data_IF_363260192183
#
_entry.id   IF_363260192183
#
_cell.length_a   1.000
_cell.length_b   1.000
_cell.length_c   1.000
_cell.angle_alpha   90.00
_cell.angle_beta   90.00
_cell.angle_gamma   90.00
#
_symmetry.space_group_name_H-M   'P 1'
#
loop_
_entity.id
_entity.type
_entity.pdbx_description
1 polymer ?
#
# COMPACT_ATOMS: atom_id res chain seq x y z
N UNK A 1 -31.86 10.24 -36.04
CA UNK A 1 -30.98 9.69 -36.82
C UNK A 1 -29.99 9.22 -35.56
N UNK A 2 -30.02 8.01 -35.75
CA UNK A 2 -29.79 7.12 -34.82
C UNK A 2 -28.35 6.56 -35.35
N UNK A 3 -27.26 6.59 -34.79
CA UNK A 3 -26.11 6.08 -34.90
C UNK A 3 -25.64 4.06 -33.96
N UNK A 4 -25.20 2.94 -34.95
CA UNK A 4 -25.46 1.74 -34.83
C UNK A 4 -24.10 1.85 -33.73
N UNK A 5 -24.81 0.66 -32.49
CA UNK A 5 -23.57 0.34 -31.52
C UNK A 5 -22.71 -1.04 -32.43
N UNK A 6 -21.54 -0.81 -32.65
CA UNK A 6 -20.47 -1.71 -32.88
C UNK A 6 -20.08 -2.99 -31.69
N UNK A 7 -20.64 -3.94 -31.47
CA UNK A 7 -20.46 -5.45 -30.72
C UNK A 7 -19.04 -5.70 -31.17
N UNK A 8 -18.05 -5.95 -30.34
CA UNK A 8 -17.10 -6.85 -30.73
C UNK A 8 -17.18 -8.36 -30.59
N UNK A 9 -17.20 -8.75 -31.76
CA UNK A 9 -17.37 -10.52 -32.14
C UNK A 9 -15.79 -10.74 -31.92
N UNK A 10 -15.18 -11.43 -30.79
CA UNK A 10 -13.94 -12.23 -30.75
C UNK A 10 -14.10 -13.74 -31.31
N UNK A 11 -13.58 -13.38 -32.57
CA UNK A 11 -13.59 -14.95 -33.15
C UNK A 11 -12.22 -15.70 -33.36
N UNK A 12 -12.14 -16.29 -32.63
CA UNK A 12 -11.22 -17.57 -32.24
C UNK A 12 -10.74 -17.97 -33.74
N UNK A 13 -9.00 -18.32 -33.40
CA UNK A 13 -7.98 -18.90 -34.95
C UNK A 13 -8.71 -20.18 -35.32
N UNK A 14 -8.94 -20.17 -36.54
CA UNK A 14 -8.77 -21.84 -37.11
C UNK A 14 -7.58 -22.12 -37.51
N UNK A 15 -6.95 -23.20 -36.73
CA UNK A 15 -5.71 -23.95 -37.77
C UNK A 15 -5.96 -24.61 -38.71
N UNK A 16 -5.37 -24.18 -40.11
CA UNK A 16 -5.70 -25.21 -41.13
C UNK A 16 -4.59 -25.99 -41.25
N UNK A 17 -4.78 -27.23 -41.06
CA UNK A 17 -3.60 -28.38 -41.02
C UNK A 17 -2.89 -28.14 -42.83
N UNK A 18 -1.71 -28.54 -42.95
CA UNK A 18 -1.11 -29.13 -44.17
C UNK A 18 -0.15 -30.09 -43.79
N UNK A 19 -0.55 -31.41 -44.06
CA UNK A 19 0.37 -31.99 -44.10
C UNK A 19 1.35 -31.99 -44.65
N UNK A 20 2.84 -32.31 -44.60
CA UNK A 20 3.50 -33.33 -45.65
C UNK A 20 4.16 -34.23 -45.04
N UNK A 21 4.14 -35.56 -45.30
CA UNK A 21 4.95 -36.90 -45.11
C UNK A 21 6.49 -37.01 -45.09
N UNK A 22 7.19 -37.24 -44.30
CA UNK A 22 8.31 -38.00 -44.58
C UNK A 22 8.10 -39.27 -43.51
N UNK A 23 8.41 -40.71 -44.30
CA UNK A 23 8.58 -42.22 -43.64
C UNK A 23 10.10 -42.35 -43.75
N UNK A 24 10.73 -42.46 -42.69
CA UNK A 24 11.00 -44.14 -42.79
C UNK A 24 12.42 -44.21 -41.63
N UNK A 25 11.64 -45.43 -40.59
CA UNK A 25 13.37 -46.33 -40.42
C UNK A 25 14.26 -45.89 -39.48
N UNK A 26 13.76 -45.85 -37.94
CA UNK A 26 14.99 -46.56 -37.12
C UNK A 26 14.16 -46.95 -35.95
N UNK A 27 14.41 -48.05 -36.17
CA UNK A 27 13.67 -48.75 -34.79
C UNK A 27 14.94 -49.09 -33.73
N UNK A 28 14.28 -48.29 -32.42
CA UNK A 28 15.17 -48.88 -30.93
C UNK A 28 14.30 -49.08 -30.61
N UNK A 29 14.21 -50.53 -29.66
CA UNK A 29 13.44 -50.96 -28.81
C UNK A 29 13.00 -49.84 -27.00
N UNK A 30 11.85 -49.65 -27.20
CA UNK A 30 11.30 -48.96 -25.82
C UNK A 30 11.47 -50.11 -25.23
N UNK A 31 11.85 -49.95 -23.77
CA UNK A 31 10.88 -50.94 -22.82
C UNK A 31 9.86 -50.49 -22.25
N UNK A 32 8.83 -50.85 -22.38
CA UNK A 32 7.16 -51.50 -22.08
C UNK A 32 7.20 -51.46 -20.71
N UNK A 33 7.23 -50.80 -19.67
CA UNK A 33 6.69 -51.44 -18.66
C UNK A 33 6.53 -49.78 -17.22
N UNK A 34 7.44 -48.32 -17.59
CA UNK A 34 7.32 -48.08 -16.11
C UNK A 34 6.86 -46.55 -16.78
N UNK A 35 7.15 -45.82 -18.09
CA UNK A 35 6.76 -44.86 -18.04
C UNK A 35 4.98 -43.65 -18.40
N UNK A 36 4.18 -45.09 -18.01
CA UNK A 36 2.49 -44.64 -18.16
C UNK A 36 2.22 -44.02 -16.83
N UNK A 37 2.72 -44.73 -15.81
CA UNK A 37 2.09 -44.32 -14.15
C UNK A 37 2.80 -42.98 -14.02
N UNK A 38 3.98 -42.80 -14.51
CA UNK A 38 4.70 -41.39 -14.44
C UNK A 38 4.06 -40.21 -14.76
N UNK A 39 4.11 -40.61 -16.30
CA UNK A 39 3.21 -39.66 -16.93
C UNK A 39 2.03 -39.18 -16.52
N UNK A 40 0.97 -40.21 -15.64
CA UNK A 40 -0.42 -40.02 -15.24
C UNK A 40 -0.38 -39.31 -14.10
N UNK A 41 1.35 -39.54 -13.25
CA UNK A 41 1.21 -38.71 -11.82
C UNK A 41 1.80 -37.59 -11.94
N UNK A 42 2.50 -37.01 -13.11
CA UNK A 42 2.90 -35.71 -13.89
C UNK A 42 2.00 -35.19 -14.44
N UNK A 43 1.03 -35.69 -15.01
CA UNK A 43 -0.04 -34.88 -15.66
C UNK A 43 -0.88 -34.76 -14.51
N UNK A 44 -1.65 -35.49 -13.63
CA UNK A 44 -2.10 -35.30 -12.10
C UNK A 44 -1.83 -33.93 -11.11
N UNK A 45 -0.46 -33.91 -11.36
CA UNK A 45 0.27 -33.10 -10.54
C UNK A 45 0.54 -31.85 -11.34
N UNK A 46 0.52 -31.52 -12.55
CA UNK A 46 1.12 -30.57 -13.83
C UNK A 46 -1.10 -30.03 -13.41
N UNK A 47 -1.98 -30.69 -13.36
CA UNK A 47 -3.18 -29.70 -13.53
C UNK A 47 -3.45 -30.16 -11.88
N UNK A 48 -3.03 -30.51 -11.52
CA UNK A 48 -3.35 -30.04 -9.53
C UNK A 48 -2.74 -29.06 -9.08
N UNK A 49 -1.58 -28.66 -9.78
CA UNK A 49 -0.57 -27.55 -9.27
C UNK A 49 -1.17 -26.57 -10.26
N UNK A 50 -1.77 -26.17 -11.47
CA UNK A 50 -2.26 -26.03 -12.20
C UNK A 50 -3.74 -24.85 -11.96
N UNK A 51 -4.25 -26.09 -11.11
CA UNK A 51 -5.84 -25.60 -10.55
C UNK A 51 -5.86 -24.57 -8.94
N UNK A 52 -4.06 -25.39 -8.47
CA UNK A 52 -3.93 -24.59 -7.51
C UNK A 52 -3.50 -23.06 -7.65
N UNK A 53 -2.66 -22.87 -8.83
CA UNK A 53 -2.02 -21.72 -9.15
C UNK A 53 -3.10 -20.97 -9.40
N UNK A 54 -4.08 -21.54 -10.61
CA UNK A 54 -4.89 -20.65 -10.84
C UNK A 54 -6.02 -20.18 -10.27
N UNK A 55 -6.40 -21.02 -8.97
CA UNK A 55 -6.53 -20.40 -7.79
C UNK A 55 -6.29 -19.82 -7.04
N UNK A 56 -5.13 -19.38 -6.70
CA UNK A 56 -4.30 -18.89 -6.06
C UNK A 56 -4.68 -17.09 -6.63
N UNK A 57 -4.35 -17.34 -8.09
CA UNK A 57 -4.51 -16.07 -9.01
C UNK A 57 -5.94 -15.44 -8.97
N UNK A 58 -6.44 -16.39 -8.41
CA UNK A 58 -7.73 -15.86 -8.89
C UNK A 58 -8.48 -15.10 -7.50
N UNK A 59 -8.15 -15.46 -6.81
CA UNK A 59 -8.01 -15.41 -5.06
C UNK A 59 -7.63 -14.16 -5.18
N UNK A 60 -5.85 -13.59 -5.43
CA UNK A 60 -5.41 -12.75 -5.44
C UNK A 60 -6.01 -11.63 -6.24
N UNK A 61 -6.44 -12.04 -7.71
CA UNK A 61 -7.54 -10.73 -8.41
C UNK A 61 -8.35 -10.00 -8.09
N UNK A 62 -9.18 -11.23 -7.50
CA UNK A 62 -10.50 -10.59 -6.17
C UNK A 62 -10.46 -9.65 -5.26
N UNK A 63 -9.28 -10.31 -4.50
CA UNK A 63 -8.80 -9.11 -3.37
C UNK A 63 -7.84 -7.76 -3.86
N UNK A 64 -7.29 -8.05 -5.21
CA UNK A 64 -7.00 -6.55 -5.89
C UNK A 64 -7.69 -5.91 -6.30
N UNK A 65 -9.35 -6.83 -7.14
CA UNK A 65 -10.72 -5.86 -7.46
C UNK A 65 -11.53 -5.36 -6.18
N UNK A 66 -11.26 -6.19 -5.35
CA UNK A 66 -11.79 -5.65 -3.83
C UNK A 66 -11.47 -4.34 -3.09
N UNK A 67 -9.92 -3.99 -3.17
CA UNK A 67 -9.24 -3.00 -3.35
C UNK A 67 -9.65 -1.85 -3.98
N UNK A 68 -9.56 -1.99 -5.52
CA UNK A 68 -9.48 -0.95 -6.58
C UNK A 68 -11.18 -0.58 -6.35
N UNK A 69 -12.10 -1.61 -5.96
CA UNK A 69 -13.33 -0.98 -5.78
C UNK A 69 -13.93 -0.08 -4.64
N UNK A 70 -13.14 -0.89 -3.36
CA UNK A 70 -13.02 0.08 -1.98
C UNK A 70 -12.68 1.95 -2.55
N UNK A 71 -11.52 1.94 -3.26
CA UNK A 71 -10.76 3.00 -3.34
C UNK A 71 -11.09 3.80 -4.50
N UNK A 72 -12.33 3.57 -5.31
CA UNK A 72 -13.23 4.34 -6.27
C UNK A 72 -13.13 5.84 -5.74
N UNK A 73 -13.28 6.83 -6.22
CA UNK A 73 -13.06 7.93 -6.07
C UNK A 73 -14.51 8.63 -6.00
N UNK A 74 -15.36 9.30 -4.96
CA UNK A 74 -16.60 9.42 -5.07
C UNK A 74 -17.13 10.53 -5.54
N UNK A 75 -17.08 10.86 -6.59
CA UNK A 75 -17.21 12.05 -7.65
C UNK A 75 -18.79 12.55 -7.58
N UNK A 76 -19.41 11.85 -7.15
CA UNK A 76 -20.85 11.82 -7.22
C UNK A 76 -21.07 12.56 -5.59
N UNK A 77 -20.41 12.31 -4.89
CA UNK A 77 -20.67 12.73 -3.14
C UNK A 77 -20.13 14.15 -3.06
N UNK A 78 -19.00 14.15 -3.73
CA UNK A 78 -18.13 15.21 -3.86
C UNK A 78 -18.80 16.17 -4.50
N UNK A 79 -19.04 15.86 -5.43
CA UNK A 79 -20.03 17.35 -6.38
C UNK A 79 -21.31 17.86 -5.70
N UNK A 80 -21.93 16.58 -4.59
CA UNK A 80 -23.00 17.25 -4.09
C UNK A 80 -22.79 17.58 -2.80
N UNK A 81 -21.78 17.10 -1.79
CA UNK A 81 -21.94 17.13 -0.38
C UNK A 81 -20.27 18.01 -0.12
N UNK A 82 -20.02 18.40 -1.56
CA UNK A 82 -18.48 19.20 -1.10
C UNK A 82 -16.89 18.28 -1.14
N UNK A 83 -15.82 18.22 -0.80
CA UNK A 83 -14.68 17.57 -1.01
C UNK A 83 -14.77 17.16 0.29
N UNK A 84 -14.75 17.70 1.75
CA UNK A 84 -14.64 17.85 2.68
C UNK A 84 -15.71 16.27 3.46
N UNK A 85 -16.87 16.59 3.09
CA UNK A 85 -17.70 15.41 3.59
C UNK A 85 -17.13 14.18 2.75
N UNK A 86 -17.16 14.21 1.27
CA UNK A 86 -16.77 13.07 0.44
C UNK A 86 -15.09 12.39 0.98
N UNK A 87 -14.80 13.45 1.21
CA UNK A 87 -12.94 12.96 1.90
C UNK A 87 -13.25 11.98 3.07
N UNK A 88 -14.35 12.61 3.97
CA UNK A 88 -14.20 12.10 5.31
C UNK A 88 -15.39 11.07 5.22
N UNK A 89 -16.10 10.43 4.51
CA UNK A 89 -17.17 9.69 4.26
C UNK A 89 -16.08 8.48 3.72
N UNK A 90 -15.12 8.67 2.71
CA UNK A 90 -14.34 7.71 2.35
C UNK A 90 -13.44 7.36 3.52
N UNK A 91 -12.90 8.07 4.41
CA UNK A 91 -11.68 7.82 5.54
C UNK A 91 -12.50 6.45 6.24
N UNK A 92 -13.78 7.31 6.56
CA UNK A 92 -14.60 6.48 8.13
C UNK A 92 -14.50 5.29 7.42
N UNK A 93 -15.13 4.88 6.11
CA UNK A 93 -15.96 3.87 5.41
C UNK A 93 -14.66 2.58 5.04
N UNK A 94 -12.87 3.60 5.18
CA UNK A 94 -11.97 2.33 5.27
C UNK A 94 -11.77 2.01 6.41
N UNK A 95 -12.59 2.87 7.74
CA UNK A 95 -12.16 2.28 8.99
C UNK A 95 -11.42 3.31 9.80
N UNK A 96 -10.58 4.64 9.47
CA UNK A 96 -10.19 5.40 9.92
C UNK A 96 -11.12 6.17 10.52
N UNK A 97 -10.25 7.65 10.80
CA UNK A 97 -10.75 8.70 11.68
C UNK A 97 -10.64 10.15 11.11
N UNK A 98 -11.50 10.45 11.09
CA UNK A 98 -11.17 12.69 11.07
C UNK A 98 -11.64 13.47 11.69
N UNK A 99 -10.55 14.40 12.01
CA UNK A 99 -11.27 15.72 12.27
C UNK A 99 -11.48 16.66 11.61
N UNK A 100 -12.77 17.48 11.86
CA UNK A 100 -13.30 18.77 11.22
C UNK A 100 -11.97 19.73 12.21
N UNK A 101 -11.92 20.83 11.41
CA UNK A 101 -11.68 22.36 12.07
C UNK A 101 -12.68 22.63 13.51
N UNK A 102 -11.80 22.33 14.66
CA UNK A 102 -12.59 22.97 16.08
C UNK A 102 -13.58 21.52 16.37
N UNK A 103 -13.36 20.61 15.99
CA UNK A 103 -14.38 19.47 16.28
C UNK A 103 -13.62 18.95 16.73
N UNK A 104 -13.74 17.45 17.63
CA UNK A 104 -13.59 15.94 18.27
C UNK A 104 -13.16 15.42 17.40
N UNK A 105 -12.31 14.36 17.38
CA UNK A 105 -12.43 13.16 16.40
C UNK A 105 -13.50 12.18 15.94
N UNK A 106 -13.68 12.01 14.81
CA UNK A 106 -14.79 11.37 14.50
C UNK A 106 -14.34 9.84 13.57
N UNK A 107 -14.35 8.92 14.81
CA UNK A 107 -14.36 7.46 14.33
C UNK A 107 -15.27 6.47 13.53
N UNK A 108 -15.05 5.38 12.89
CA UNK A 108 -15.52 4.04 12.71
C UNK A 108 -15.59 3.31 13.09
N UNK A 109 -15.07 2.86 14.54
CA UNK A 109 -15.10 1.92 15.43
C UNK A 109 -16.15 1.87 16.47
N UNK A 110 -17.46 2.90 16.40
CA UNK A 110 -18.15 2.95 17.42
C UNK A 110 -19.55 3.05 16.93
N UNK A 111 -19.81 4.10 16.77
CA UNK A 111 -21.31 3.98 15.92
C UNK A 111 -20.83 5.15 14.66
N UNK A 112 -21.03 4.34 13.71
CA UNK A 112 -20.55 5.09 12.20
C UNK A 112 -21.30 6.66 12.23
N UNK A 113 -20.85 7.45 11.94
CA UNK A 113 -21.66 9.17 12.08
C UNK A 113 -22.82 8.72 10.83
N UNK A 114 -23.78 9.09 11.55
CA UNK A 114 -24.82 9.01 10.46
C UNK A 114 -24.77 9.91 9.91
N UNK A 115 -25.27 9.47 8.17
CA UNK A 115 -24.53 10.25 6.32
C UNK A 115 -25.64 12.04 6.98
N UNK A 116 -26.62 11.76 7.77
CA UNK A 116 -26.58 13.12 8.50
C UNK A 116 -26.12 14.03 8.95
N UNK A 117 -25.32 13.58 10.06
CA UNK A 117 -24.37 14.15 10.81
C UNK A 117 -23.28 14.43 10.34
N UNK A 118 -22.20 13.92 8.72
CA UNK A 118 -21.41 14.46 8.31
C UNK A 118 -21.96 15.51 7.36
N UNK A 119 -23.14 15.70 7.16
CA UNK A 119 -23.54 16.61 6.27
C UNK A 119 -23.89 18.14 6.70
N UNK A 120 -23.74 18.09 8.51
CA UNK A 120 -23.78 19.35 9.11
C UNK A 120 -21.74 20.20 8.72
N UNK A 121 -21.33 19.40 8.64
CA UNK A 121 -19.82 19.67 8.32
C UNK A 121 -19.74 20.10 6.26
N UNK A 122 -20.11 20.43 5.44
CA UNK A 122 -20.22 20.54 4.31
C UNK A 122 -19.41 21.87 5.01
N UNK A 123 -19.52 23.02 4.91
CA UNK A 123 -18.57 24.19 5.19
C UNK A 123 -17.37 24.27 6.06
N UNK A 124 -17.03 23.02 6.98
CA UNK A 124 -16.15 22.87 7.92
C UNK A 124 -15.02 22.22 7.12
N UNK A 125 -13.43 22.68 7.25
CA UNK A 125 -12.72 22.01 6.49
C UNK A 125 -12.00 20.70 7.41
N UNK A 126 -11.63 19.54 6.91
CA UNK A 126 -10.60 18.53 7.34
C UNK A 126 -9.36 18.92 7.82
N UNK A 127 -9.01 19.06 9.05
CA UNK A 127 -7.73 19.71 9.84
C UNK A 127 -6.98 18.29 10.28
N UNK A 128 -7.17 16.79 10.24
CA UNK A 128 -6.71 15.72 10.37
C UNK A 128 -7.29 14.80 10.27
N UNK A 129 -6.63 13.95 9.13
CA UNK A 129 -6.98 12.53 8.90
C UNK A 129 -6.36 11.57 9.51
N UNK A 130 -6.60 10.16 10.18
CA UNK A 130 -6.46 8.96 10.66
C UNK A 130 -6.45 7.95 9.70
N UNK A 131 -5.82 7.53 9.08
CA UNK A 131 -5.87 6.40 7.91
C UNK A 131 -5.03 5.08 8.32
N UNK A 132 -4.90 5.24 9.42
CA UNK A 132 -3.53 3.29 9.72
C UNK A 132 -4.68 2.59 9.85
N UNK A 133 -3.43 1.58 9.07
CA UNK A 133 -4.07 0.42 9.07
C UNK A 133 -5.59 0.31 7.77
N UNK A 134 -5.53 1.09 7.20
CA UNK A 134 -6.60 1.36 5.76
C UNK A 134 -5.82 0.73 4.70
N UNK A 135 -7.00 0.29 4.15
CA UNK A 135 -6.14 -0.31 2.52
C UNK A 135 -6.32 0.87 1.36
N UNK A 136 -5.66 2.07 1.72
CA UNK A 136 -5.68 3.08 0.71
C UNK A 136 -4.65 2.78 -0.21
N UNK A 137 -4.68 3.16 -1.24
CA UNK A 137 -4.00 2.98 -2.50
C UNK A 137 -4.07 4.10 -3.25
N UNK A 138 -2.97 3.87 -4.75
CA UNK A 138 -3.10 5.43 -5.19
C UNK A 138 -4.56 6.53 -5.56
N UNK A 139 -4.93 5.16 -6.32
CA UNK A 139 -6.33 5.78 -6.63
C UNK A 139 -7.72 6.79 -5.33
N UNK A 140 -7.77 6.00 -4.23
CA UNK A 140 -7.98 6.31 -3.63
C UNK A 140 -7.50 7.25 -2.72
N UNK A 141 -6.28 7.66 -2.64
CA UNK A 141 -5.79 8.65 -2.07
C UNK A 141 -5.99 9.66 -2.77
N UNK A 142 -6.54 10.23 -3.70
CA UNK A 142 -7.52 11.38 -4.47
C UNK A 142 -8.85 12.29 -3.56
N UNK A 143 -9.03 11.37 -2.99
CA UNK A 143 -10.22 11.93 -1.89
C UNK A 143 -9.55 12.31 -0.47
N UNK A 144 -8.46 12.21 -0.53
CA UNK A 144 -7.38 13.10 0.38
C UNK A 144 -7.25 14.03 0.06
N UNK A 145 -6.24 13.90 -1.45
CA UNK A 145 -5.65 14.87 -1.74
C UNK A 145 -6.90 16.25 -2.56
N UNK A 146 -8.21 16.46 -2.15
CA UNK A 146 -8.92 17.30 -2.02
C UNK A 146 -9.42 18.06 -0.82
N UNK A 147 -8.46 17.17 0.01
CA UNK A 147 -8.56 18.51 1.40
C UNK A 147 -7.75 19.21 1.35
N UNK A 148 -7.84 20.24 0.98
CA UNK A 148 -6.93 21.21 0.63
C UNK A 148 -6.24 21.59 2.17
N UNK A 149 -6.90 22.39 2.93
CA UNK A 149 -6.65 22.48 4.55
C UNK A 149 -6.25 21.28 5.53
N UNK A 150 -5.89 20.61 5.16
CA UNK A 150 -5.27 19.17 5.59
C UNK A 150 -4.28 19.46 6.93
N UNK A 151 -4.06 19.78 7.57
CA UNK A 151 -2.66 19.70 8.37
C UNK A 151 -2.42 18.32 8.74
N UNK A 152 -2.75 17.55 9.27
CA UNK A 152 -2.59 16.04 9.79
C UNK A 152 -2.60 15.37 8.70
N UNK A 153 -1.50 13.91 8.75
CA UNK A 153 -1.97 12.77 7.66
C UNK A 153 -1.06 11.46 8.34
N UNK A 154 -2.24 10.85 9.15
CA UNK A 154 -1.43 9.43 9.23
C UNK A 154 -1.70 8.43 8.43
N UNK A 155 -0.70 7.88 8.08
CA UNK A 155 -0.88 6.53 6.66
C UNK A 155 -0.25 4.64 7.48
N UNK A 156 0.12 5.11 9.02
CA UNK A 156 0.25 4.30 9.53
C UNK A 156 0.11 2.77 8.67
N UNK A 157 1.28 1.35 8.70
CA UNK A 157 0.98 -0.02 8.67
C UNK A 157 0.13 0.58 7.25
N UNK A 158 -0.41 1.29 5.80
CA UNK A 158 -1.19 0.94 5.28
C UNK A 158 -0.53 0.26 3.60
N UNK A 159 -0.96 -1.11 3.56
CA UNK A 159 -0.07 -1.86 2.93
C UNK A 159 -0.45 -1.40 1.41
N UNK A 160 -0.73 -0.62 1.11
CA UNK A 160 -0.87 -0.58 0.05
C UNK A 160 -0.76 1.13 -1.16
N UNK A 161 0.05 1.52 0.20
CA UNK A 161 0.47 3.16 0.07
C UNK A 161 2.08 2.46 -0.16
N UNK A 162 2.31 3.11 -1.37
CA UNK A 162 3.79 2.80 -2.52
C UNK A 162 4.18 4.11 -2.92
N UNK A 163 5.69 4.46 -3.07
CA UNK A 163 5.96 5.30 -3.66
C UNK A 163 5.62 6.52 -4.93
N UNK A 164 4.72 5.86 -5.36
CA UNK A 164 3.49 7.06 -6.71
C UNK A 164 2.51 7.28 -5.32
N UNK A 165 2.05 7.06 -4.68
CA UNK A 165 1.21 7.69 -3.48
C UNK A 165 1.42 8.69 -3.04
N UNK A 166 3.28 8.54 -2.37
CA UNK A 166 3.95 9.56 -2.19
C UNK A 166 4.07 11.13 -3.13
N UNK A 167 4.23 10.31 -4.08
CA UNK A 167 4.57 11.43 -5.33
C UNK A 167 3.51 12.35 -5.60
N UNK A 168 2.00 12.02 -5.12
CA UNK A 168 1.18 12.58 -5.28
C UNK A 168 0.78 14.02 -4.04
N UNK A 169 1.31 13.99 -2.94
CA UNK A 169 1.44 14.81 -1.70
C UNK A 169 1.67 16.05 -2.34
N UNK A 170 2.51 16.36 -2.91
CA UNK A 170 2.91 17.59 -3.74
C UNK A 170 1.26 18.48 -3.50
N UNK A 171 0.57 17.80 -3.73
CA UNK A 171 -1.01 18.56 -3.80
C UNK A 171 -1.53 19.11 -2.40
N UNK A 172 -0.79 18.66 -1.54
CA UNK A 172 -0.77 19.32 -0.44
C UNK A 172 0.19 19.65 0.68
N UNK A 173 0.88 20.24 -0.36
CA UNK A 173 2.25 20.78 -0.13
C UNK A 173 1.97 22.52 0.73
N UNK A 174 1.15 22.62 0.56
CA UNK A 174 0.74 24.14 0.94
C UNK A 174 0.53 24.13 2.85
N UNK A 175 -0.49 23.10 3.23
CA UNK A 175 -0.89 23.05 3.88
C UNK A 175 -0.65 21.68 5.45
N UNK A 176 -0.09 21.03 4.65
CA UNK A 176 0.79 19.44 5.46
C UNK A 176 1.87 19.71 6.31
N UNK A 177 1.35 19.43 7.90
CA UNK A 177 2.51 20.41 8.65
C UNK A 177 2.62 18.33 9.51
N UNK A 178 2.17 17.73 9.60
CA UNK A 178 2.33 16.82 10.39
C UNK A 178 2.05 14.84 9.41
N UNK A 179 3.08 14.09 9.07
CA UNK A 179 2.67 13.17 7.96
C UNK A 179 3.56 12.03 8.72
N UNK A 180 2.84 10.90 9.03
CA UNK A 180 2.93 9.44 9.35
C UNK A 180 2.67 8.26 8.57
N UNK A 181 4.25 7.95 7.99
CA UNK A 181 4.31 6.96 6.98
C UNK A 181 4.65 5.79 7.87
N UNK A 182 4.81 5.22 8.80
CA UNK A 182 5.38 4.17 10.11
C UNK A 182 4.85 2.91 9.36
N UNK A 183 5.51 2.03 9.02
CA UNK A 183 5.50 0.24 9.08
C UNK A 183 4.50 0.65 7.57
N UNK A 184 4.41 1.28 6.99
CA UNK A 184 4.78 1.10 5.40
C UNK A 184 5.30 0.07 4.71
N UNK A 185 4.63 -1.02 4.27
CA UNK A 185 5.36 -2.00 3.73
C UNK A 185 6.16 -1.50 2.02
N UNK A 186 5.50 -0.55 1.46
CA UNK A 186 6.25 -0.48 -0.55
C UNK A 186 6.42 1.28 -0.37
N UNK A 187 6.81 1.94 1.09
CA UNK A 187 8.00 2.76 0.23
C UNK A 187 8.93 3.15 1.01
N UNK A 188 9.48 3.19 0.07
CA UNK A 188 11.19 3.11 -0.01
C UNK A 188 11.74 4.67 -0.01
N UNK A 189 12.62 4.47 -0.12
CA UNK A 189 13.76 5.74 -0.44
C UNK A 189 13.18 6.82 -1.75
N UNK A 190 12.96 6.13 -2.71
CA UNK A 190 13.13 6.97 -3.64
C UNK A 190 11.30 7.31 -3.56
N UNK A 191 10.29 7.30 -2.83
CA UNK A 191 9.73 7.42 -2.69
C UNK A 191 9.01 8.87 -1.49
N UNK A 192 10.30 8.72 -0.37
CA UNK A 192 11.08 9.30 0.34
C UNK A 192 11.18 10.91 0.03
N UNK A 193 12.03 10.80 -0.88
CA UNK A 193 12.73 11.77 -1.76
C UNK A 193 11.48 12.73 -2.67
N UNK A 194 10.66 12.27 -3.07
CA UNK A 194 9.27 12.79 -3.68
C UNK A 194 8.60 13.59 -2.19
N UNK A 195 9.01 14.09 -1.02
CA UNK A 195 8.31 14.52 -0.55
C UNK A 195 8.83 16.24 -0.22
N UNK A 196 10.14 16.48 -0.46
CA UNK A 196 10.68 17.56 -0.87
C UNK A 196 9.65 18.95 -0.76
N UNK A 197 8.43 18.60 -1.59
CA UNK A 197 7.85 19.78 -2.06
C UNK A 197 6.87 20.05 -0.99
N UNK A 198 7.04 19.03 0.16
CA UNK A 198 6.18 19.57 1.57
C UNK A 198 7.34 20.68 2.41
N UNK A 199 7.82 21.37 2.47
CA UNK A 199 8.00 22.55 2.86
C UNK A 199 7.71 23.43 4.08
N UNK A 200 6.34 23.21 4.59
CA UNK A 200 5.43 23.43 5.35
C UNK A 200 5.66 21.96 6.67
N UNK A 201 6.43 21.02 6.06
CA UNK A 201 6.49 19.84 7.11
C UNK A 201 6.88 20.34 8.17
N UNK A 202 6.70 19.79 9.64
CA UNK A 202 7.20 19.41 10.62
C UNK A 202 7.32 18.71 11.51
N UNK A 203 6.32 17.63 11.45
CA UNK A 203 6.99 16.10 11.36
C UNK A 203 6.53 14.98 10.83
N UNK A 204 7.62 14.36 10.41
CA UNK A 204 7.14 13.29 9.38
C UNK A 204 8.25 11.79 10.55
N UNK A 205 6.96 11.13 10.37
CA UNK A 205 6.98 9.60 10.64
C UNK A 205 7.65 8.32 9.92
N UNK A 206 8.63 8.36 9.67
CA UNK A 206 9.10 6.90 8.79
C UNK A 206 9.76 5.49 9.78
N UNK A 207 9.48 5.94 10.84
CA UNK A 207 9.93 4.32 11.45
C UNK A 207 9.46 3.04 11.03
N UNK A 208 9.91 2.12 11.23
CA UNK A 208 9.62 0.51 10.64
C UNK A 208 9.72 0.46 8.99
N UNK A 209 9.91 1.31 8.53
CA UNK A 209 10.06 1.07 6.56
C UNK A 209 10.59 -0.24 6.09
N UNK A 210 10.36 -1.26 5.62
CA UNK A 210 10.80 -2.44 5.66
C UNK A 210 11.45 -2.58 4.35
N UNK A 211 10.86 -1.32 3.52
CA UNK A 211 11.55 -1.19 2.24
C UNK A 211 12.53 -0.51 2.02
N UNK A 212 13.11 0.08 3.21
CA UNK A 212 14.12 1.64 2.76
C UNK A 212 15.41 0.50 3.74
N UNK A 213 16.37 0.74 2.85
CA UNK A 213 17.50 0.06 3.23
C UNK A 213 18.72 0.38 3.96
N UNK A 214 18.82 1.95 3.80
CA UNK A 214 19.65 2.36 4.55
C UNK A 214 18.92 3.24 5.63
N UNK A 215 18.16 3.30 6.42
CA UNK A 215 17.40 4.51 6.92
C UNK A 215 17.91 5.46 7.79
N UNK A 216 19.38 5.50 8.43
CA UNK A 216 20.51 6.46 8.74
C UNK A 216 20.69 7.31 7.62
N UNK A 217 20.86 6.98 6.26
CA UNK A 217 21.05 7.59 5.53
C UNK A 217 20.14 8.58 4.36
N UNK A 218 18.91 8.03 4.47
CA UNK A 218 17.80 8.02 4.24
C UNK A 218 17.23 9.56 5.44
N UNK A 219 17.47 9.11 6.75
CA UNK A 219 17.40 10.20 7.56
C UNK A 219 17.97 11.88 7.61
N UNK A 220 19.34 11.74 7.29
CA UNK A 220 19.87 12.84 6.76
C UNK A 220 19.50 13.15 5.36
N UNK A 221 19.11 12.37 4.55
CA UNK A 221 18.69 13.01 3.57
C UNK A 221 17.27 13.67 3.31
N UNK A 222 16.13 13.69 4.39
CA UNK A 222 15.03 13.89 4.83
C UNK A 222 15.56 15.35 5.36
N UNK A 223 16.30 15.19 6.20
CA UNK A 223 16.30 16.26 7.55
C UNK A 223 17.54 17.61 6.74
N UNK A 224 18.19 17.24 5.60
CA UNK A 224 18.75 18.09 4.48
C UNK A 224 17.46 18.71 3.42
N UNK A 225 16.36 17.67 3.00
CA UNK A 225 15.46 17.94 2.05
C UNK A 225 14.25 19.12 2.63
N UNK A 226 13.96 19.04 4.18
CA UNK A 226 12.87 19.21 4.76
C UNK A 226 13.52 19.98 6.13
N UNK A 227 14.64 21.04 6.45
CA UNK A 227 15.27 21.52 7.14
C UNK A 227 14.44 21.85 8.61
N UNK A 228 13.28 22.46 8.26
CA UNK A 228 12.30 22.50 9.15
C UNK A 228 11.18 21.14 9.80
N UNK A 229 11.61 20.05 9.06
CA UNK A 229 10.33 18.93 9.76
C UNK A 229 11.74 18.11 10.90
N UNK A 230 10.99 17.57 11.81
CA UNK A 230 11.27 17.00 12.80
C UNK A 230 11.38 15.35 12.06
N UNK A 231 12.07 14.46 11.94
CA UNK A 231 12.04 13.24 11.39
C UNK A 231 12.11 12.04 12.71
N UNK A 232 11.18 11.48 12.65
CA UNK A 232 10.90 9.92 14.05
C UNK A 232 11.10 8.97 12.89
N UNK A 233 11.95 7.95 13.85
CA UNK A 233 11.82 6.71 13.22
C UNK A 233 13.82 6.47 13.26
N UNK A 234 14.24 7.10 13.94
CA UNK A 234 15.73 7.69 14.23
C UNK A 234 16.52 6.10 14.97
N UNK A 235 15.81 4.99 16.11
CA UNK A 235 16.25 4.22 16.44
C UNK A 235 17.02 3.26 16.24
N UNK A 236 17.38 3.10 14.47
CA UNK A 236 18.27 2.39 14.29
C UNK A 236 19.52 2.53 14.66
N UNK A 237 20.23 3.67 15.83
CA UNK A 237 21.40 4.12 16.44
C UNK A 237 21.55 3.28 17.55
N UNK A 238 20.62 2.65 17.84
CA UNK A 238 20.68 1.49 19.04
C UNK A 238 21.41 0.42 18.81
N UNK A 239 21.50 -0.36 17.50
CA UNK A 239 22.19 -1.34 17.41
C UNK A 239 23.77 -0.56 16.65
N UNK A 240 24.18 0.68 16.43
CA UNK A 240 25.21 1.10 16.69
C UNK A 240 26.26 1.26 18.09
N UNK A 241 25.19 1.25 19.01
CA UNK A 241 26.03 1.69 20.34
C UNK A 241 25.94 0.13 21.55
N UNK A 242 25.35 -0.97 20.50
CA UNK A 242 25.54 -2.05 20.82
C UNK A 242 27.30 -2.82 20.87
N UNK A 243 28.09 -2.27 21.29
CA UNK A 243 29.91 -2.49 21.44
C UNK A 243 29.79 -2.89 22.74
N UNK A 244 30.53 -4.33 23.23
CA UNK A 244 30.09 -5.27 24.53
C UNK A 244 30.87 -4.05 25.41
N UNK A 245 30.35 -3.59 26.29
CA UNK A 245 30.97 -3.85 27.91
C UNK A 245 31.70 -4.58 28.20
N UNK A 246 32.87 -4.39 28.59
CA UNK A 246 33.79 -4.71 29.42
C UNK A 246 33.29 -5.57 29.96
N UNK A 247 33.83 -6.80 30.52
CA UNK A 247 34.13 -7.66 31.91
C UNK A 247 34.37 -6.87 33.09
N UNK A 248 33.16 -7.38 33.46
CA UNK A 248 33.08 -6.82 35.16
C UNK A 248 34.64 -7.06 35.93
N UNK A 249 34.52 -6.41 36.60
CA UNK A 249 36.19 -6.58 37.34
C UNK A 249 35.65 -7.82 38.48
N UNK A 250 36.43 -9.07 38.79
CA UNK A 250 36.47 -9.82 39.56
C UNK A 250 36.93 -8.90 40.76
N UNK A 251 35.78 -8.37 41.56
CA UNK A 251 36.22 -8.37 43.07
C UNK A 251 36.38 -9.47 44.23
N UNK A 252 37.54 -10.22 44.12
CA UNK A 252 38.30 -10.87 45.79
C UNK A 252 38.38 -9.88 46.09
N UNK A 253 37.33 -10.26 47.76
CA UNK A 253 37.70 -9.35 48.77
C UNK A 253 38.10 -10.66 50.02
N UNK A 254 39.25 -10.51 50.56
CA UNK A 254 39.76 -11.30 51.53
C UNK A 254 39.15 -11.49 52.73
N UNK A 255 38.69 -12.69 53.37
CA UNK A 255 38.08 -12.93 54.51
C UNK A 255 38.79 -12.65 55.59
N UNK A 256 38.45 -11.68 56.98
CA UNK A 256 39.57 -11.64 58.01
C UNK A 256 38.80 -12.78 58.89
N UNK A 257 39.62 -13.70 59.72
CA UNK A 257 39.66 -14.24 61.09
C UNK A 257 39.88 -13.15 62.24
#
# INVERSE_FOLDING_TARGET
>A
MAAPRASLNLVAPVWNGVTKSIRDLSSSVAPKGSQKKGKRLLQFLADRFYDVEALREYLLQKQVSKVHQENRSFTYIKERYGPYVAGAYFVLKQGGAVKFQGQEWIQSSGRRPSSLELLSFQAVPVESVDASDCAINYEGLDNLLALKELQSLSLQRCPHVDDWCLSRLYQLADSLQELSLAGCPRVSERGLACLHHLQNLRRLDISDLPAVSNPGLTQILMEEMLPNCEVLGADWAQGLKSRPEKQSQDTASPTPA
#
